data_IF_115576456576
#
_entry.id   IF_115576456576
#
_cell.length_a   1.000
_cell.length_b   1.000
_cell.length_c   1.000
_cell.angle_alpha   90.00
_cell.angle_beta   90.00
_cell.angle_gamma   90.00
#
_symmetry.space_group_name_H-M   'P 1'
#
loop_
_entity.id
_entity.type
_entity.pdbx_description
1 polymer ?
#
# COMPACT_ATOMS: atom_id res chain seq x y z
N UNK A 1 -7.08 -14.43 -25.88
CA UNK A 1 -7.74 -13.10 -26.09
C UNK A 1 -7.71 -11.94 -26.16
N UNK A 2 -7.35 -10.92 -26.87
CA UNK A 2 -6.91 -9.97 -26.61
C UNK A 2 -7.93 -8.73 -27.11
N UNK A 3 -8.53 -8.14 -26.00
CA UNK A 3 -9.61 -7.22 -26.68
C UNK A 3 -9.02 -5.74 -26.04
N UNK A 4 -9.39 -4.86 -27.12
CA UNK A 4 -9.03 -3.25 -26.84
C UNK A 4 -9.58 -2.88 -25.05
N UNK A 5 -9.19 -2.68 -24.10
CA UNK A 5 -9.99 -1.74 -23.32
C UNK A 5 -9.92 -0.76 -23.10
N UNK A 6 -10.58 0.02 -22.35
CA UNK A 6 -11.25 1.73 -22.53
C UNK A 6 -11.12 1.72 -20.55
N UNK A 7 -10.71 2.58 -20.09
CA UNK A 7 -10.89 2.98 -18.99
C UNK A 7 -12.09 4.28 -19.12
N UNK A 8 -13.02 3.89 -19.08
CA UNK A 8 -14.57 4.77 -19.01
C UNK A 8 -15.31 5.68 -17.28
N UNK A 9 -15.30 6.06 -17.72
CA UNK A 9 -15.95 6.56 -16.19
C UNK A 9 -17.84 7.18 -16.26
N UNK A 10 -18.44 5.92 -16.47
CA UNK A 10 -20.12 6.36 -16.52
C UNK A 10 -20.73 6.56 -15.71
N UNK A 11 -21.76 7.15 -15.86
CA UNK A 11 -22.54 6.84 -14.76
C UNK A 11 -24.07 6.48 -14.98
N UNK A 12 -24.85 5.60 -13.83
CA UNK A 12 -26.12 5.33 -14.76
C UNK A 12 -27.09 6.42 -14.67
N UNK A 13 -28.20 5.89 -15.33
CA UNK A 13 -29.48 6.95 -15.02
C UNK A 13 -29.38 7.75 -13.65
N UNK A 14 -29.47 6.89 -13.01
CA UNK A 14 -29.38 7.69 -11.59
C UNK A 14 -28.37 8.68 -10.91
N UNK A 15 -27.48 8.96 -12.17
CA UNK A 15 -26.45 9.60 -11.84
C UNK A 15 -25.34 8.80 -10.87
N UNK A 16 -25.37 7.24 -10.51
CA UNK A 16 -24.31 6.84 -9.86
C UNK A 16 -23.64 6.54 -10.42
N UNK A 17 -21.84 6.11 -9.96
CA UNK A 17 -21.05 5.79 -10.83
C UNK A 17 -21.49 4.55 -11.13
N UNK A 18 -21.01 3.68 -12.13
CA UNK A 18 -21.06 2.51 -12.41
C UNK A 18 -19.85 1.69 -12.40
N UNK A 19 -19.99 1.42 -11.12
CA UNK A 19 -18.79 0.26 -10.30
C UNK A 19 -18.96 -0.83 -9.39
N UNK A 20 -18.36 -2.08 -9.38
CA UNK A 20 -18.44 -2.74 -8.09
C UNK A 20 -18.37 -2.33 -7.17
N UNK A 21 -19.01 -1.84 -5.98
CA UNK A 21 -19.28 -1.21 -4.34
C UNK A 21 -18.43 -2.31 -4.00
N UNK A 22 -17.85 -2.41 -2.79
CA UNK A 22 -17.70 -3.00 -1.59
C UNK A 22 -17.32 -2.37 -0.13
N UNK A 23 -17.97 -2.58 0.88
CA UNK A 23 -16.85 -1.93 2.05
C UNK A 23 -15.48 -2.69 2.39
N UNK A 24 -14.63 -1.71 2.62
CA UNK A 24 -13.47 -2.49 3.29
C UNK A 24 -14.00 -2.37 4.33
N UNK A 25 -12.86 -3.33 5.16
CA UNK A 25 -13.01 -3.93 6.35
C UNK A 25 -12.89 -3.01 7.60
N UNK A 26 -13.64 -2.94 8.29
CA UNK A 26 -14.20 -2.07 9.58
C UNK A 26 -13.17 -2.33 10.92
N UNK A 27 -12.41 -3.27 10.61
CA UNK A 27 -11.26 -3.50 11.70
C UNK A 27 -10.18 -3.90 11.08
N UNK A 28 -8.57 -3.60 12.21
CA UNK A 28 -7.64 -3.62 11.87
C UNK A 28 -7.16 -5.26 11.39
N UNK A 29 -7.37 -6.06 12.37
CA UNK A 29 -7.00 -7.30 11.80
C UNK A 29 -7.66 -7.98 10.82
N UNK A 30 -8.91 -7.42 10.49
CA UNK A 30 -9.88 -7.89 9.09
C UNK A 30 -8.69 -7.47 8.01
N UNK A 31 -8.57 -6.49 7.93
CA UNK A 31 -7.65 -5.45 6.51
C UNK A 31 -6.33 -6.03 6.67
N UNK A 32 -5.70 -6.55 8.06
CA UNK A 32 -4.27 -7.34 8.16
C UNK A 32 -4.62 -8.18 7.46
N UNK A 33 -5.60 -9.30 7.54
CA UNK A 33 -6.02 -10.74 7.15
C UNK A 33 -6.21 -10.49 5.09
N UNK A 34 -6.97 -9.80 4.92
CA UNK A 34 -7.21 -9.48 3.42
C UNK A 34 -6.23 -9.08 2.80
N UNK A 35 -5.00 -7.97 3.61
CA UNK A 35 -3.90 -7.35 2.47
C UNK A 35 -2.82 -8.39 2.55
N UNK A 36 -2.67 -9.28 3.76
CA UNK A 36 -1.82 -10.48 3.64
C UNK A 36 -2.45 -11.35 2.62
N UNK A 37 -3.39 -11.70 2.24
CA UNK A 37 -3.71 -12.84 1.51
C UNK A 37 -2.96 -12.48 -0.01
N UNK A 38 -3.06 -10.97 -0.49
CA UNK A 38 -2.73 -10.62 -1.89
C UNK A 38 -1.13 -10.39 -1.83
N UNK A 39 -0.31 -10.33 -0.79
CA UNK A 39 0.43 -10.34 -0.71
C UNK A 39 1.38 -11.96 -0.53
N UNK A 40 0.31 -12.67 0.19
CA UNK A 40 1.21 -13.94 -0.01
C UNK A 40 1.11 -14.50 -1.84
N UNK A 41 -0.35 -14.16 -2.26
CA UNK A 41 -0.63 -14.59 -3.26
C UNK A 41 -0.09 -14.42 -4.84
N UNK A 42 0.45 -12.83 -4.81
CA UNK A 42 0.97 -11.95 -5.97
C UNK A 42 2.38 -11.80 -5.61
N UNK A 43 2.74 -11.63 -4.44
CA UNK A 43 3.90 -10.69 -3.96
C UNK A 43 5.29 -12.62 -3.97
N UNK A 44 4.97 -13.41 -3.18
CA UNK A 44 5.61 -14.09 -2.93
C UNK A 44 5.22 -15.46 -3.58
N UNK A 45 4.30 -16.24 -3.72
CA UNK A 45 3.87 -17.53 -4.26
C UNK A 45 3.87 -17.04 -5.51
N UNK A 46 3.39 -16.12 -5.85
CA UNK A 46 3.64 -15.75 -7.47
C UNK A 46 4.90 -15.69 -8.24
N UNK A 47 6.30 -15.23 -7.00
CA UNK A 47 7.37 -15.51 -7.53
C UNK A 47 7.59 -17.00 -7.30
N UNK A 48 7.56 -17.65 -6.96
CA UNK A 48 7.73 -19.28 -7.16
C UNK A 48 7.32 -20.05 -8.37
N UNK A 49 6.09 -19.56 -8.58
CA UNK A 49 5.29 -20.40 -9.29
C UNK A 49 5.44 -19.87 -10.29
N UNK A 50 5.62 -19.02 -11.34
CA UNK A 50 5.67 -18.09 -12.17
C UNK A 50 6.64 -17.74 -12.69
N UNK A 51 7.96 -17.53 -11.57
CA UNK A 51 9.00 -17.36 -12.28
C UNK A 51 9.56 -15.74 -12.59
N UNK A 52 10.55 -15.58 -13.43
CA UNK A 52 10.49 -14.27 -14.36
C UNK A 52 10.71 -14.75 -16.02
N UNK A 53 9.42 -15.32 -16.39
CA UNK A 53 9.34 -15.62 -17.67
C UNK A 53 8.73 -14.21 -18.52
N UNK A 54 9.19 -14.01 -20.05
CA UNK A 54 8.43 -13.56 -20.78
C UNK A 54 9.28 -12.19 -21.02
N UNK A 55 9.53 -11.19 -21.77
CA UNK A 55 10.33 -9.76 -21.93
C UNK A 55 9.95 -8.63 -21.37
N UNK A 56 10.73 -7.59 -21.80
CA UNK A 56 10.88 -6.79 -20.69
C UNK A 56 9.38 -6.04 -19.97
N UNK A 57 8.21 -5.87 -20.66
CA UNK A 57 7.19 -5.20 -20.14
C UNK A 57 6.72 -6.42 -19.41
N UNK A 58 6.37 -7.83 -19.62
CA UNK A 58 6.27 -8.82 -18.56
C UNK A 58 7.18 -8.63 -16.98
N UNK A 59 7.73 -8.00 -17.43
CA UNK A 59 9.17 -8.12 -16.10
C UNK A 59 8.64 -6.52 -15.10
N UNK A 60 8.24 -5.95 -15.80
CA UNK A 60 8.06 -4.41 -15.52
C UNK A 60 6.59 -5.01 -14.66
N UNK A 61 4.78 -5.43 -15.18
CA UNK A 61 4.19 -5.93 -14.98
C UNK A 61 4.79 -6.88 -13.46
N UNK A 62 5.43 -8.24 -12.98
CA UNK A 62 5.67 -8.89 -12.32
C UNK A 62 6.79 -8.08 -11.25
N UNK A 63 7.54 -6.92 -11.31
CA UNK A 63 8.38 -6.23 -10.62
C UNK A 63 6.72 -5.59 -9.74
N UNK A 64 6.23 -4.99 -10.25
CA UNK A 64 4.85 -4.06 -10.12
C UNK A 64 3.58 -4.48 -8.85
N UNK A 65 3.45 -5.88 -9.34
CA UNK A 65 2.98 -6.84 -8.65
C UNK A 65 4.05 -7.40 -6.78
N UNK A 66 4.75 -7.46 -7.54
CA UNK A 66 5.89 -8.14 -5.87
C UNK A 66 6.40 -6.87 -5.32
N UNK A 67 6.41 -5.48 -6.03
CA UNK A 67 6.99 -4.65 -4.68
C UNK A 67 6.40 -4.94 -3.73
N UNK A 68 4.75 -5.20 -3.26
CA UNK A 68 4.55 -4.94 -2.13
C UNK A 68 5.25 -5.18 -0.50
N UNK A 69 5.85 -6.24 -0.77
CA UNK A 69 6.87 -7.01 0.41
C UNK A 69 8.22 -5.89 0.81
N UNK A 70 8.85 -5.66 -0.73
CA UNK A 70 9.84 -4.83 -0.43
C UNK A 70 9.21 -3.43 -0.12
N UNK A 71 8.35 -2.98 -0.90
CA UNK A 71 7.67 -1.73 0.11
C UNK A 71 7.64 -1.63 1.80
N UNK A 72 6.62 -2.82 2.18
CA UNK A 72 6.65 -2.87 3.77
C UNK A 72 8.03 -2.82 4.94
N UNK A 73 9.62 -3.26 3.99
CA UNK A 73 10.67 -3.02 4.85
C UNK A 73 11.02 -1.64 4.29
N UNK A 74 10.72 -1.14 3.18
CA UNK A 74 11.44 0.46 3.14
C UNK A 74 10.26 1.29 3.46
N UNK A 75 8.74 1.18 4.06
CA UNK A 75 7.96 2.16 5.02
C UNK A 75 8.33 1.47 6.45
N UNK A 76 8.76 0.43 7.32
CA UNK A 76 9.79 0.33 8.04
C UNK A 76 11.25 1.49 8.48
N UNK A 77 12.24 1.32 7.41
CA UNK A 77 13.33 1.91 7.64
C UNK A 77 12.94 3.36 7.69
N UNK A 78 11.95 3.93 6.66
CA UNK A 78 11.50 5.10 6.60
C UNK A 78 11.23 5.71 7.78
N UNK A 79 10.54 5.19 8.83
CA UNK A 79 9.47 5.06 10.33
C UNK A 79 11.16 5.27 11.01
N UNK A 80 11.63 4.46 11.22
CA UNK A 80 12.83 4.22 11.98
C UNK A 80 13.54 5.19 11.78
N UNK A 81 14.46 5.60 10.29
CA UNK A 81 14.87 6.66 10.24
C UNK A 81 14.41 8.31 10.89
N UNK A 82 12.86 8.22 10.17
CA UNK A 82 11.92 9.06 11.11
C UNK A 82 12.31 9.59 12.65
N UNK A 83 12.03 7.87 13.06
CA UNK A 83 12.55 8.52 14.77
C UNK A 83 14.04 8.79 15.26
N UNK A 84 14.30 8.04 14.61
CA UNK A 84 15.96 8.13 15.06
C UNK A 84 16.69 9.60 14.63
N UNK A 85 16.36 10.09 13.40
CA UNK A 85 16.81 11.63 13.22
C UNK A 85 15.76 12.45 14.65
N UNK A 86 14.42 12.23 14.49
CA UNK A 86 13.70 13.29 15.83
C UNK A 86 14.69 13.23 17.22
N UNK A 87 15.03 11.87 17.44
CA UNK A 87 15.75 11.71 18.66
C UNK A 87 16.97 12.13 18.50
N UNK A 88 17.63 12.77 17.58
CA UNK A 88 19.02 13.27 17.53
C UNK A 88 19.00 14.63 17.23
N UNK A 89 17.78 14.89 16.55
CA UNK A 89 17.43 16.38 17.00
C UNK A 89 17.54 17.00 18.44
N UNK A 90 16.53 16.07 19.07
CA UNK A 90 15.91 16.53 20.40
C UNK A 90 17.46 16.63 21.18
N UNK A 91 18.57 15.60 21.15
CA UNK A 91 19.38 15.37 21.83
C UNK A 91 20.76 16.10 21.52
N UNK A 92 20.45 17.39 20.22
CA UNK A 92 21.67 17.97 19.71
C UNK A 92 22.16 18.81 20.61
N UNK A 93 20.93 19.79 21.99
CA UNK A 93 21.94 20.51 22.66
C UNK A 93 22.87 19.65 23.64
N UNK A 94 22.78 18.62 23.67
CA UNK A 94 23.33 17.66 24.87
C UNK A 94 24.94 16.88 24.42
N UNK A 95 24.42 16.29 23.11
CA UNK A 95 25.43 15.29 22.39
C UNK A 95 26.58 16.43 21.23
N UNK A 96 26.17 17.42 21.02
CA UNK A 96 26.95 18.10 20.11
C UNK A 96 27.55 17.25 18.74
N UNK A 97 26.46 16.27 18.18
CA UNK A 97 26.46 15.60 17.66
C UNK A 97 27.55 16.09 15.75
N UNK A 98 28.65 15.47 15.43
CA UNK A 98 28.92 16.03 14.17
C UNK A 98 27.89 14.81 12.81
N UNK A 99 27.35 15.87 12.53
CA UNK A 99 26.36 15.66 10.92
C UNK A 99 27.32 15.98 10.50
N UNK A 100 27.27 14.84 9.41
CA UNK A 100 28.44 14.89 8.12
C UNK A 100 27.52 15.68 6.88
N UNK A 101 28.06 17.08 6.57
CA UNK A 101 27.18 17.84 5.37
C UNK A 101 26.21 17.11 4.53
N UNK A 102 25.18 17.38 4.23
CA UNK A 102 24.77 16.73 2.92
C UNK A 102 25.45 16.87 1.82
N UNK A 103 25.18 16.29 0.84
CA UNK A 103 25.94 16.63 -0.69
C UNK A 103 24.29 17.41 -1.68
N UNK A 104 25.02 18.17 -2.53
CA UNK A 104 23.84 18.28 -3.40
C UNK A 104 23.14 17.59 -4.40
N UNK A 105 23.51 16.76 -4.42
CA UNK A 105 22.95 15.18 -4.72
C UNK A 105 21.92 14.88 -3.73
N UNK A 106 22.32 14.67 -2.73
CA UNK A 106 21.55 14.24 -1.82
C UNK A 106 20.40 14.92 -1.71
N UNK A 107 20.51 16.53 -1.06
CA UNK A 107 19.56 17.79 -1.40
C UNK A 107 18.63 17.50 -2.19
N UNK A 108 18.80 16.99 -3.51
CA UNK A 108 18.68 17.07 -5.21
C UNK A 108 17.08 16.09 -5.17
N UNK A 109 17.88 15.05 -4.20
CA UNK A 109 17.20 13.46 -4.06
C UNK A 109 15.94 13.68 -3.04
N UNK A 110 16.27 14.53 -2.25
CA UNK A 110 15.53 14.38 -0.93
C UNK A 110 14.55 15.31 -1.43
N UNK A 111 14.67 16.96 -2.47
CA UNK A 111 13.74 17.34 -2.81
C UNK A 111 12.72 16.90 -3.50
N UNK A 112 13.22 16.14 -4.29
CA UNK A 112 12.35 15.00 -5.30
C UNK A 112 11.80 14.28 -4.69
N UNK A 113 12.04 13.40 -4.00
CA UNK A 113 11.14 13.18 -3.06
C UNK A 113 10.36 13.35 -2.25
N UNK A 114 10.22 14.89 -1.77
CA UNK A 114 9.46 15.42 -1.15
C UNK A 114 8.45 15.80 -2.12
N UNK A 115 8.56 16.32 -3.23
CA UNK A 115 7.77 16.54 -4.28
C UNK A 115 6.62 15.28 -4.61
N UNK A 116 7.56 14.56 -5.31
CA UNK A 116 6.82 13.28 -5.69
C UNK A 116 5.82 12.69 -4.39
N UNK A 117 5.98 12.92 -2.97
CA UNK A 117 5.56 12.34 -1.96
C UNK A 117 4.06 13.37 -2.00
N UNK A 118 4.49 14.69 -2.14
CA UNK A 118 3.11 15.83 -1.98
C UNK A 118 2.49 15.56 -2.97
N UNK A 119 2.81 15.32 -4.32
CA UNK A 119 1.78 15.03 -5.94
C UNK A 119 0.92 13.73 -5.96
N UNK A 120 1.42 12.58 -4.91
CA UNK A 120 0.91 11.50 -4.00
C UNK A 120 -0.14 11.09 -3.03
N UNK A 121 0.25 12.53 -2.34
CA UNK A 121 -0.88 12.70 -1.22
C UNK A 121 -1.94 13.72 -2.34
N UNK A 122 -1.51 14.63 -2.94
CA UNK A 122 -2.75 15.47 -3.56
C UNK A 122 -3.52 14.53 -4.39
N UNK A 123 -3.18 13.47 -5.12
CA UNK A 123 -3.82 12.60 -5.84
C UNK A 123 -4.77 11.74 -5.03
N UNK A 124 -4.46 11.35 -3.86
CA UNK A 124 -5.20 10.23 -2.70
C UNK A 124 -6.59 11.65 -3.06
N UNK A 125 -6.08 12.62 -2.03
CA UNK A 125 -6.79 14.00 -1.43
C UNK A 125 -8.02 13.92 -2.30
N UNK A 126 -7.62 14.47 -3.79
CA UNK A 126 -8.34 14.89 -4.76
C UNK A 126 -9.51 13.72 -5.38
N UNK A 127 -9.03 12.30 -5.40
CA UNK A 127 -9.64 11.14 -6.37
C UNK A 127 -10.60 10.98 -4.79
N UNK A 128 -10.48 10.56 -3.65
CA UNK A 128 -10.84 10.20 -2.39
C UNK A 128 -12.24 11.78 -2.31
N UNK A 129 -11.64 12.89 -2.64
CA UNK A 129 -12.68 14.32 -2.45
C UNK A 129 -13.86 14.12 -3.20
N UNK A 130 -13.38 13.66 -4.84
CA UNK A 130 -14.19 13.57 -5.64
C UNK A 130 -15.03 11.88 -5.72
N UNK A 131 -14.85 11.20 -4.87
CA UNK A 131 -15.44 9.69 -4.99
C UNK A 131 -16.54 10.21 -3.70
N UNK A 132 -16.16 10.78 -2.81
CA UNK A 132 -17.22 10.34 -1.20
C UNK A 132 -17.09 11.98 -0.45
N UNK A 133 -16.60 12.74 -1.17
CA UNK A 133 -16.53 14.46 -0.46
C UNK A 133 -15.24 14.62 0.19
N UNK A 134 -15.21 16.07 0.45
CA UNK A 134 -14.19 16.85 0.65
C UNK A 134 -13.72 16.53 1.91
N UNK A 135 -14.62 15.80 3.04
CA UNK A 135 -14.15 15.55 3.95
C UNK A 135 -13.27 14.17 3.92
N UNK A 136 -13.79 13.29 3.05
CA UNK A 136 -13.20 11.78 2.94
C UNK A 136 -11.61 12.24 2.26
N UNK A 137 -11.80 13.25 1.43
CA UNK A 137 -10.41 13.67 0.80
C UNK A 137 -9.23 14.10 1.74
N UNK A 138 -9.41 14.94 2.51
CA UNK A 138 -8.67 15.62 4.13
C UNK A 138 -8.29 14.81 4.92
N UNK A 139 -10.00 13.61 5.02
CA UNK A 139 -9.03 12.25 6.00
C UNK A 139 -8.39 11.21 5.41
N UNK A 140 -8.26 11.51 4.24
CA UNK A 140 -7.38 10.76 3.20
C UNK A 140 -5.41 10.40 3.84
N UNK A 141 -5.46 12.09 4.08
CA UNK A 141 -3.92 12.32 4.56
C UNK A 141 -3.62 11.47 5.80
N UNK A 142 -3.97 11.47 6.95
CA UNK A 142 -3.89 11.06 7.95
C UNK A 142 -4.16 9.43 7.43
N UNK A 143 -5.58 9.20 7.18
CA UNK A 143 -5.40 7.44 6.83
C UNK A 143 -3.90 7.11 6.30
N UNK A 144 -2.91 7.98 5.93
CA UNK A 144 -2.27 7.31 5.07
C UNK A 144 -1.04 6.48 6.25
N UNK A 145 -0.74 7.13 7.37
CA UNK A 145 0.01 6.75 8.66
C UNK A 145 -1.06 5.33 8.72
N UNK A 146 -2.16 4.89 8.79
CA UNK A 146 -2.68 4.06 9.46
C UNK A 146 -2.70 2.78 8.42
N UNK A 147 -2.74 3.74 7.42
CA UNK A 147 -2.36 2.43 5.94
C UNK A 147 -1.17 1.69 5.67
N UNK A 148 0.22 2.87 5.66
CA UNK A 148 1.63 2.39 6.47
C UNK A 148 1.44 0.93 7.57
N UNK A 149 0.53 1.26 8.74
CA UNK A 149 0.71 0.41 9.59
C UNK A 149 0.08 -1.38 8.88
N UNK A 150 -1.26 -1.07 8.93
CA UNK A 150 -1.75 -2.13 7.98
C UNK A 150 -0.65 -2.77 7.16
N UNK A 151 0.19 -2.26 6.06
CA UNK A 151 0.88 -2.74 4.97
C UNK A 151 2.02 -3.61 5.89
N UNK A 152 2.49 -2.73 6.88
CA UNK A 152 3.67 -3.30 7.33
C UNK A 152 3.30 -4.53 8.49
N UNK A 153 2.14 -4.96 8.69
CA UNK A 153 1.64 -5.67 9.40
C UNK A 153 0.99 -6.44 8.89
N UNK A 154 0.59 -6.76 7.49
CA UNK A 154 0.10 -7.78 6.27
C UNK A 154 1.23 -8.09 6.22
N UNK A 155 2.33 -7.23 5.53
CA UNK A 155 3.55 -7.86 4.95
C UNK A 155 4.42 -9.07 5.87
N UNK A 156 4.34 -8.70 7.51
CA UNK A 156 4.88 -9.53 8.41
C UNK A 156 3.72 -10.85 8.29
N UNK A 157 2.78 -10.63 8.71
CA UNK A 157 1.70 -11.91 8.54
C UNK A 157 2.06 -12.73 7.17
N UNK A 158 2.31 -12.07 6.25
CA UNK A 158 2.14 -13.04 4.86
C UNK A 158 3.58 -13.45 5.25
N UNK A 159 4.80 -13.07 5.09
CA UNK A 159 6.19 -13.32 5.45
C UNK A 159 5.84 -14.92 6.17
N UNK A 160 5.23 -14.28 7.65
CA UNK A 160 5.74 -15.65 8.64
C UNK A 160 4.69 -16.86 7.95
N UNK A 161 3.44 -16.55 7.43
CA UNK A 161 2.66 -17.66 6.71
C UNK A 161 2.94 -18.32 5.49
N UNK A 162 3.85 -17.89 4.21
CA UNK A 162 4.68 -18.44 3.27
C UNK A 162 6.05 -18.62 3.81
N UNK A 163 6.95 -18.61 4.59
CA UNK A 163 7.58 -19.34 5.45
C UNK A 163 7.61 -20.61 6.12
N UNK A 164 6.43 -20.49 7.09
CA UNK A 164 5.47 -21.62 7.29
C UNK A 164 5.03 -22.75 6.19
N UNK A 165 4.60 -22.10 4.93
CA UNK A 165 4.26 -23.36 3.74
C UNK A 165 5.61 -23.89 3.06
N UNK A 166 6.08 -22.99 3.20
CA UNK A 166 7.96 -23.35 3.27
C UNK A 166 8.51 -24.38 3.72
N UNK A 167 7.89 -24.54 5.04
CA UNK A 167 8.50 -25.53 5.76
C UNK A 167 7.30 -26.95 6.33
N UNK A 168 6.19 -27.06 5.10
CA UNK A 168 5.26 -27.85 4.79
C UNK A 168 3.79 -28.11 5.65
N UNK A 169 3.31 -27.07 6.42
CA UNK A 169 2.18 -26.40 6.77
C UNK A 169 1.42 -26.16 5.30
N UNK A 170 0.17 -26.67 5.91
CA UNK A 170 -0.77 -25.76 4.77
C UNK A 170 -0.96 -24.38 4.99
N UNK A 171 -0.98 -24.04 3.86
CA UNK A 171 -1.21 -22.41 3.84
C UNK A 171 -2.31 -22.17 3.69
N UNK A 172 -3.43 -21.72 5.22
CA UNK A 172 -4.29 -21.41 5.25
C UNK A 172 -4.95 -20.47 5.08
N UNK A 173 -5.61 -20.48 3.53
CA UNK A 173 -6.57 -18.98 2.59
C UNK A 173 -7.45 -18.65 3.76
N UNK A 174 -7.35 -17.68 4.25
CA UNK A 174 -8.23 -16.80 5.07
C UNK A 174 -9.11 -16.24 3.78
N UNK A 175 -10.56 -17.24 4.05
CA UNK A 175 -11.57 -16.28 3.36
C UNK A 175 -11.65 -14.40 4.05
N UNK A 176 -11.61 -13.77 2.92
CA UNK A 176 -12.30 -12.07 3.38
C UNK A 176 -13.67 -12.01 3.31
N UNK A 177 -14.26 -11.64 4.45
CA UNK A 177 -16.14 -10.95 4.27
C UNK A 177 -16.00 -10.37 3.59
N UNK A 178 -17.15 -10.30 2.50
CA UNK A 178 -17.93 -9.05 1.77
C UNK A 178 -18.84 -8.27 2.62
N UNK A 179 -18.71 -7.38 2.73
CA UNK A 179 -20.20 -6.45 2.89
C UNK A 179 -20.38 -5.26 1.51
N UNK A 180 -21.56 -5.77 0.92
CA UNK A 180 -21.73 -4.66 -0.36
C UNK A 180 -22.53 -3.75 0.35
N UNK A 181 -22.88 -2.69 -0.70
CA UNK A 181 -24.20 -2.00 0.10
C UNK A 181 -25.48 -1.98 -0.32
N UNK A 182 -25.54 -2.79 -1.64
CA UNK A 182 -27.11 -3.19 -1.47
C UNK A 182 -27.38 -4.06 -1.16
N UNK A 183 -26.96 -4.81 -0.20
CA UNK A 183 -27.84 -6.22 0.55
C UNK A 183 -27.73 -5.54 1.70
N UNK A 184 -27.50 -4.15 1.91
CA UNK A 184 -28.07 -3.82 3.33
C UNK A 184 -29.67 -3.23 3.08
N UNK A 185 -29.91 -2.45 2.15
CA UNK A 185 -31.44 -2.04 1.80
C UNK A 185 -32.64 -3.05 1.37
N UNK A 186 -31.71 -4.26 1.87
CA UNK A 186 -33.22 -5.26 1.44
C UNK A 186 -33.44 -6.03 2.55
N UNK A 187 -32.82 -5.48 3.84
CA UNK A 187 -33.35 -5.90 5.33
C UNK A 187 -33.97 -4.98 6.44
#
# INVERSE_FOLDING_TARGET
>A
MGGRGIFLRIRDAQGRLVATREYFPDSAPAAIRQKARWIIGISLAGWDRMGWQGGPAEWWMRIRDRRATLAALIIVAAYATLLLWSMLELARPFLTPQMRPSTPLIDSLLTLNLWLMAWRIMMRATFAGHAYGWRHGLAAVPRMFVGNAIAILAARRAVILYVQSLLGKPLVWDKTQHRFPDMEEQA
#
